data_IF_179150106027
#
_entry.id   IF_179150106027
#
_cell.length_a   1.000
_cell.length_b   1.000
_cell.length_c   1.000
_cell.angle_alpha   90.00
_cell.angle_beta   90.00
_cell.angle_gamma   90.00
#
_symmetry.space_group_name_H-M   'P 1'
#
loop_
_entity.id
_entity.type
_entity.pdbx_description
1 polymer ?
#
# COMPACT_ATOMS: atom_id res chain seq x y z
N UNK A 1 -22.19 8.01 3.54
CA UNK A 1 -20.80 8.18 3.21
C UNK A 1 -19.41 8.37 4.53
N UNK A 2 -19.48 7.07 4.52
CA UNK A 2 -18.06 6.64 6.12
C UNK A 2 -17.63 6.11 5.41
N UNK A 3 -16.98 5.44 4.29
CA UNK A 3 -15.46 4.65 4.20
C UNK A 3 -14.40 4.82 3.76
N UNK A 4 -13.71 6.38 3.80
CA UNK A 4 -12.53 6.30 3.62
C UNK A 4 -11.79 6.33 4.84
N UNK A 5 -12.48 6.74 5.96
CA UNK A 5 -11.41 6.63 7.43
C UNK A 5 -11.76 4.87 7.88
N UNK A 6 -12.36 4.57 7.91
CA UNK A 6 -12.68 2.99 8.22
C UNK A 6 -11.95 2.10 7.68
N UNK A 7 -11.48 2.71 6.18
CA UNK A 7 -10.66 1.65 5.21
C UNK A 7 -8.95 2.18 5.13
N UNK A 8 -9.00 3.28 5.48
CA UNK A 8 -7.65 3.95 5.88
C UNK A 8 -6.87 3.26 7.22
N UNK A 9 -8.18 3.11 7.99
CA UNK A 9 -7.45 2.60 9.57
C UNK A 9 -7.34 1.17 9.37
N UNK A 10 -7.82 0.39 8.75
CA UNK A 10 -7.78 -1.18 8.10
C UNK A 10 -6.40 -0.76 7.55
N UNK A 11 -5.91 -0.23 6.40
CA UNK A 11 -4.53 -0.36 5.44
C UNK A 11 -3.54 -0.08 6.66
N UNK A 12 -3.45 1.10 7.85
CA UNK A 12 -2.74 1.89 8.49
C UNK A 12 -2.09 0.22 9.34
N UNK A 13 -3.48 -0.43 9.92
CA UNK A 13 -2.96 -1.66 10.91
C UNK A 13 -2.85 -2.78 10.50
N UNK A 14 -3.34 -2.62 9.00
CA UNK A 14 -2.33 -4.20 8.19
C UNK A 14 -0.71 -3.60 8.16
N UNK A 15 -0.62 -2.65 7.80
CA UNK A 15 0.90 -1.85 7.66
C UNK A 15 1.63 -2.43 9.03
N UNK A 16 1.31 -1.95 9.96
CA UNK A 16 1.61 -2.45 10.81
C UNK A 16 1.91 -3.53 11.88
N UNK A 17 0.65 -4.15 11.16
CA UNK A 17 1.00 -5.71 11.58
C UNK A 17 1.95 -6.50 10.64
N UNK A 18 2.25 -5.93 9.49
CA UNK A 18 2.67 -6.69 9.06
C UNK A 18 4.40 -6.26 9.24
N UNK A 19 4.63 -5.30 9.81
CA UNK A 19 5.98 -4.23 9.36
C UNK A 19 6.20 -5.34 11.49
N UNK A 20 5.31 -5.11 12.23
CA UNK A 20 5.93 -5.87 13.57
C UNK A 20 6.39 -7.14 13.24
N UNK A 21 5.48 -7.89 12.54
CA UNK A 21 5.48 -9.15 11.76
C UNK A 21 7.28 -9.86 11.00
N UNK A 22 7.25 -8.55 10.09
CA UNK A 22 8.70 -8.82 9.21
C UNK A 22 9.49 -7.93 9.50
N UNK A 23 9.22 -6.87 10.31
CA UNK A 23 10.33 -5.85 10.28
C UNK A 23 9.51 -4.71 9.18
N UNK A 24 9.75 -3.32 9.71
CA UNK A 24 9.67 -2.50 9.27
C UNK A 24 10.59 -2.08 8.26
N UNK A 25 9.98 -1.56 6.96
CA UNK A 25 10.39 -1.57 5.60
C UNK A 25 11.63 -3.21 5.04
N UNK A 26 11.21 -4.07 5.85
CA UNK A 26 11.70 -5.74 5.61
C UNK A 26 10.59 -6.65 4.78
N UNK A 27 9.55 -5.80 4.01
CA UNK A 27 8.60 -6.59 3.27
C UNK A 27 8.60 -6.46 2.14
N UNK A 28 8.00 -6.91 0.95
CA UNK A 28 7.23 -6.45 -0.36
C UNK A 28 5.86 -6.69 0.03
N UNK A 29 5.01 -5.46 -0.73
CA UNK A 29 3.43 -5.56 -0.49
C UNK A 29 3.43 -5.28 -2.23
N UNK A 30 2.42 -5.92 -2.97
CA UNK A 30 1.89 -6.13 -3.53
C UNK A 30 0.05 -5.65 -3.58
N UNK A 31 0.17 -4.28 -4.36
CA UNK A 31 -1.49 -4.04 -4.22
C UNK A 31 -1.80 -3.13 -5.22
N UNK A 32 -3.45 -2.61 -5.29
CA UNK A 32 -3.56 -2.34 -6.75
C UNK A 32 -4.31 -1.01 -6.66
N UNK A 33 -4.78 -0.91 -5.19
CA UNK A 33 -5.87 0.55 -5.11
C UNK A 33 -5.11 1.79 -3.90
N UNK A 34 -5.60 2.84 -4.07
CA UNK A 34 -5.62 3.80 -3.31
C UNK A 34 -5.45 2.94 -1.49
N UNK A 35 -6.29 1.96 -1.06
CA UNK A 35 -6.32 1.63 0.21
C UNK A 35 -5.08 1.21 0.24
N UNK A 36 -4.42 0.80 -0.59
CA UNK A 36 -2.43 -0.09 -0.05
C UNK A 36 -1.53 0.68 0.22
N UNK A 37 -1.73 2.14 -0.15
CA UNK A 37 -0.99 3.49 0.17
C UNK A 37 -0.47 3.22 1.62
N UNK A 38 -1.72 3.15 2.82
CA UNK A 38 -1.07 2.95 4.26
C UNK A 38 0.11 1.63 4.45
N UNK A 39 -0.41 0.75 3.64
CA UNK A 39 0.50 -0.24 3.58
C UNK A 39 1.88 -0.05 3.30
N UNK A 40 2.09 0.31 2.34
CA UNK A 40 3.13 0.54 1.18
C UNK A 40 3.90 1.54 2.51
N UNK A 41 3.67 2.45 2.98
CA UNK A 41 4.32 3.09 3.85
C UNK A 41 5.18 2.32 4.71
N UNK A 42 4.80 0.79 5.23
CA UNK A 42 5.84 0.16 6.39
C UNK A 42 6.51 -0.81 4.85
N UNK A 43 6.15 -1.16 4.22
CA UNK A 43 6.65 -1.90 3.06
C UNK A 43 8.05 -1.21 2.57
N UNK A 44 9.25 -2.21 2.38
CA UNK A 44 10.32 -1.84 1.85
C UNK A 44 10.47 -1.78 0.57
N UNK A 45 9.10 -2.47 -0.10
CA UNK A 45 9.02 -2.62 -1.49
C UNK A 45 7.81 -2.62 -1.97
N UNK A 46 7.36 -1.77 -2.93
CA UNK A 46 6.02 -1.35 -3.45
C UNK A 46 5.83 -2.02 -5.05
N UNK A 47 4.70 -2.78 -4.75
CA UNK A 47 4.08 -3.76 -6.06
C UNK A 47 3.45 -3.12 -6.54
N UNK A 48 2.99 -2.40 -7.48
CA UNK A 48 1.53 -2.42 -8.48
C UNK A 48 1.18 -3.53 -9.21
N UNK A 49 0.08 -3.83 -9.12
CA UNK A 49 -0.35 -5.13 -9.80
C UNK A 49 -1.88 -4.08 -10.37
N UNK A 50 -2.12 -4.44 -11.90
CA UNK A 50 -3.30 -3.88 -12.49
C UNK A 50 -3.81 -2.81 -11.63
N UNK A 51 -3.38 -1.87 -11.52
CA UNK A 51 -3.53 -0.27 -10.77
C UNK A 51 -5.20 0.22 -11.12
N UNK A 52 -5.86 0.54 -10.05
CA UNK A 52 -7.04 0.64 -10.60
C UNK A 52 -6.76 2.36 -10.96
N UNK A 53 -7.42 3.57 -11.56
CA UNK A 53 -7.55 4.78 -12.42
C UNK A 53 -7.17 5.58 -11.76
N UNK A 54 -5.99 6.16 -11.68
CA UNK A 54 -5.37 7.15 -10.60
C UNK A 54 -4.81 7.37 -9.52
N UNK A 55 -4.73 5.67 -9.48
CA UNK A 55 -3.78 4.88 -8.83
C UNK A 55 -1.97 5.45 -8.81
N UNK A 56 -1.76 4.98 -9.88
CA UNK A 56 -0.54 5.40 -10.20
C UNK A 56 0.03 7.03 -9.89
N UNK A 57 -0.66 8.04 -10.00
CA UNK A 57 -0.74 9.14 -9.86
C UNK A 57 -0.69 9.91 -8.55
N UNK A 58 -1.45 9.02 -7.57
CA UNK A 58 -0.79 8.80 -6.27
C UNK A 58 0.35 8.35 -5.41
N UNK A 59 0.96 7.01 -6.28
CA UNK A 59 2.12 6.49 -5.97
C UNK A 59 3.30 7.65 -6.34
N UNK A 60 3.18 7.80 -7.46
CA UNK A 60 3.98 8.36 -8.05
C UNK A 60 5.33 7.24 -8.18
N UNK A 61 7.11 7.58 -7.77
CA UNK A 61 8.15 7.57 -7.92
C UNK A 61 7.76 6.63 -7.25
N UNK A 62 7.28 6.32 -5.95
CA UNK A 62 7.14 5.30 -4.76
C UNK A 62 6.88 4.05 -5.02
N UNK A 63 6.48 3.74 -6.54
CA UNK A 63 6.24 2.65 -7.00
C UNK A 63 7.57 1.56 -7.72
N UNK A 64 7.87 0.64 -6.93
CA UNK A 64 9.20 -0.04 -7.12
C UNK A 64 9.09 -1.04 -8.58
N UNK A 65 7.93 -1.49 -8.20
CA UNK A 65 7.96 -2.96 -9.88
C UNK A 65 5.78 -2.18 -9.77
N UNK A 66 5.96 -2.23 -11.30
CA UNK A 66 4.20 -1.90 -11.62
C UNK A 66 4.21 -2.72 -12.85
N UNK A 67 3.02 -4.03 -12.99
CA UNK A 67 2.72 -5.17 -13.56
C UNK A 67 1.23 -4.32 -13.97
N UNK A 68 0.86 -4.20 -15.27
CA UNK A 68 -0.23 -3.78 -16.15
C UNK A 68 -0.87 -5.19 -16.43
#
# INVERSE_FOLDING_TARGET
MASDSSFNLRGEKKGEALASRFGEKAFSYAGNSKHDIPVWKHAGEVIVVNPERGLLDKVGDSADIIFE
#
